data_IF_827547006672
#
_entry.id   IF_827547006672
#
_cell.length_a   1.000
_cell.length_b   1.000
_cell.length_c   1.000
_cell.angle_alpha   90.00
_cell.angle_beta   90.00
_cell.angle_gamma   90.00
#
_symmetry.space_group_name_H-M   'P 1'
#
loop_
_entity.id
_entity.type
_entity.pdbx_description
1 polymer ?
#
# COMPACT_ATOMS: atom_id res chain seq x y z
N UNK A 1 37.46 -42.79 3.60
CA UNK A 1 37.50 -41.72 2.54
C UNK A 1 35.77 -42.14 2.20
N UNK A 2 34.76 -41.50 2.99
CA UNK A 2 33.43 -42.32 2.51
C UNK A 2 32.35 -41.25 3.47
N UNK A 3 31.96 -40.61 2.51
CA UNK A 3 29.92 -40.10 2.92
C UNK A 3 29.55 -38.44 1.91
N UNK A 4 30.99 -38.18 1.52
CA UNK A 4 30.98 -37.01 0.65
C UNK A 4 29.98 -37.19 -0.90
N UNK A 5 29.89 -37.92 -1.70
CA UNK A 5 29.14 -38.42 -2.10
C UNK A 5 27.66 -38.35 -2.25
N UNK A 6 26.87 -39.04 -1.18
CA UNK A 6 25.75 -39.05 -0.39
C UNK A 6 25.00 -37.78 0.42
N UNK A 7 26.03 -37.29 0.74
CA UNK A 7 25.68 -35.80 1.57
C UNK A 7 25.51 -35.05 0.37
N UNK A 8 26.17 -34.83 -1.17
CA UNK A 8 25.95 -34.07 -1.76
C UNK A 8 24.33 -34.32 -2.75
N UNK A 9 24.24 -36.25 -2.68
CA UNK A 9 22.70 -36.17 -3.02
C UNK A 9 21.68 -35.79 -2.41
N UNK A 10 22.09 -35.99 -1.39
CA UNK A 10 20.65 -35.65 -0.44
C UNK A 10 21.17 -33.79 -0.20
N UNK A 11 21.82 -33.11 -0.46
CA UNK A 11 21.74 -31.69 -0.79
C UNK A 11 21.31 -31.46 -2.00
N UNK A 12 21.19 -32.19 -2.95
CA UNK A 12 20.70 -31.77 -4.68
C UNK A 12 19.18 -31.89 -4.10
N UNK A 13 18.89 -33.08 -3.81
CA UNK A 13 17.14 -33.71 -3.79
C UNK A 13 16.92 -32.55 -3.16
N UNK A 14 16.75 -32.09 -1.99
CA UNK A 14 16.54 -30.26 -0.77
C UNK A 14 16.50 -29.26 -1.69
N UNK A 15 17.40 -28.91 -2.76
CA UNK A 15 17.02 -27.92 -3.08
C UNK A 15 15.96 -28.33 -4.29
N UNK A 16 16.08 -29.07 -5.29
CA UNK A 16 14.98 -29.40 -6.41
C UNK A 16 13.40 -29.37 -5.41
N UNK A 17 13.46 -29.93 -4.33
CA UNK A 17 12.09 -30.04 -3.47
C UNK A 17 11.75 -28.46 -3.52
N UNK A 18 12.80 -27.97 -3.02
CA UNK A 18 12.79 -25.88 -2.31
C UNK A 18 12.14 -25.79 -3.90
N UNK A 19 13.03 -26.00 -4.50
CA UNK A 19 12.77 -25.10 -6.37
C UNK A 19 11.42 -25.52 -6.17
N UNK A 20 10.54 -26.60 -6.66
CA UNK A 20 9.35 -27.37 -6.90
C UNK A 20 8.42 -26.49 -6.26
N UNK A 21 8.71 -26.20 -4.83
CA UNK A 21 7.39 -25.71 -3.58
C UNK A 21 7.42 -24.11 -4.39
N UNK A 22 8.77 -23.64 -4.36
CA UNK A 22 8.89 -22.28 -4.97
C UNK A 22 8.34 -21.73 -5.75
N UNK A 23 8.40 -22.55 -6.89
CA UNK A 23 7.43 -22.44 -8.26
C UNK A 23 6.40 -22.11 -8.17
N UNK A 24 5.82 -23.62 -7.28
CA UNK A 24 4.08 -23.17 -6.96
C UNK A 24 3.61 -22.11 -6.65
N UNK A 25 4.67 -21.80 -5.11
CA UNK A 25 4.10 -20.72 -3.94
C UNK A 25 4.05 -19.49 -5.08
N UNK A 26 4.94 -19.14 -6.15
CA UNK A 26 5.31 -17.83 -6.95
C UNK A 26 4.02 -17.35 -7.73
N UNK A 27 4.20 -18.84 -8.89
CA UNK A 27 2.73 -18.43 -9.27
C UNK A 27 1.72 -18.21 -9.28
N UNK A 28 1.25 -18.87 -8.09
CA UNK A 28 -0.27 -18.83 -7.61
C UNK A 28 -0.80 -17.52 -7.29
N UNK A 29 1.02 -16.95 -6.18
CA UNK A 29 0.67 -15.16 -6.15
C UNK A 29 0.72 -14.14 -7.14
N UNK A 30 0.84 -14.87 -7.83
CA UNK A 30 1.53 -13.69 -9.41
C UNK A 30 0.02 -14.31 -10.63
N UNK A 31 -1.07 -15.07 -10.20
CA UNK A 31 -2.21 -15.22 -11.05
C UNK A 31 -1.38 -15.79 -12.48
N UNK A 32 -0.22 -16.43 -12.14
CA UNK A 32 0.13 -16.90 -13.92
C UNK A 32 -0.77 -18.10 -14.10
N UNK A 33 -0.85 -18.44 -15.45
CA UNK A 33 -1.63 -19.61 -15.95
C UNK A 33 -0.74 -20.71 -15.60
N UNK A 34 -1.57 -22.05 -15.35
CA UNK A 34 -0.99 -23.47 -15.31
C UNK A 34 0.08 -24.01 -16.18
N UNK A 35 -0.22 -23.16 -17.32
CA UNK A 35 0.35 -24.43 -18.72
C UNK A 35 1.80 -23.12 -18.70
N UNK A 36 2.24 -22.07 -18.10
CA UNK A 36 3.88 -21.67 -17.60
C UNK A 36 4.16 -22.54 -16.55
N UNK A 37 3.95 -23.25 -15.27
CA UNK A 37 4.15 -24.16 -14.82
C UNK A 37 5.01 -25.45 -15.33
N UNK A 38 4.50 -25.69 -16.41
CA UNK A 38 5.18 -26.76 -16.91
C UNK A 38 6.57 -26.52 -17.63
N UNK A 39 6.87 -25.44 -18.16
CA UNK A 39 7.40 -25.21 -18.81
C UNK A 39 8.92 -24.46 -18.23
N UNK A 40 9.02 -23.39 -16.35
CA UNK A 40 10.07 -23.13 -16.32
C UNK A 40 10.93 -24.33 -16.06
N UNK A 41 12.16 -23.38 -16.35
CA UNK A 41 13.55 -23.42 -15.86
C UNK A 41 14.00 -23.40 -14.76
N UNK A 42 15.01 -23.41 -14.23
CA UNK A 42 15.59 -23.32 -12.57
C UNK A 42 15.82 -22.13 -12.39
N UNK A 43 16.53 -21.31 -13.56
CA UNK A 43 16.46 -19.67 -13.76
C UNK A 43 15.52 -18.69 -13.62
N UNK A 44 14.86 -19.51 -14.38
CA UNK A 44 13.34 -18.42 -14.44
C UNK A 44 12.44 -18.41 -13.22
N UNK A 45 12.38 -19.51 -12.64
CA UNK A 45 11.77 -20.00 -11.46
C UNK A 45 12.64 -18.80 -9.74
N UNK A 46 13.93 -18.89 -10.24
CA UNK A 46 14.64 -18.28 -8.84
C UNK A 46 14.78 -16.09 -9.52
N UNK A 47 14.62 -16.07 -10.95
CA UNK A 47 14.18 -14.83 -11.33
C UNK A 47 12.76 -14.18 -10.61
N UNK A 48 11.74 -15.06 -11.36
CA UNK A 48 10.33 -14.61 -11.20
C UNK A 48 10.09 -14.49 -9.66
N UNK A 49 10.81 -15.55 -8.66
CA UNK A 49 10.98 -15.55 -7.00
C UNK A 49 11.32 -13.81 -6.74
N UNK A 50 12.25 -13.57 -7.10
CA UNK A 50 13.04 -12.47 -7.45
C UNK A 50 12.46 -10.84 -7.23
N UNK A 51 11.69 -11.20 -8.40
CA UNK A 51 10.73 -10.39 -8.90
C UNK A 51 9.64 -10.06 -7.96
N UNK A 52 8.69 -11.31 -7.60
CA UNK A 52 8.20 -11.32 -6.47
C UNK A 52 8.52 -10.84 -4.96
N UNK A 53 9.23 -11.10 -4.67
CA UNK A 53 10.18 -10.76 -3.36
C UNK A 53 9.99 -8.95 -3.32
N UNK A 54 10.62 -8.46 -4.57
CA UNK A 54 10.62 -7.27 -4.43
C UNK A 54 9.37 -6.26 -4.65
N UNK A 55 8.30 -7.20 -5.74
CA UNK A 55 6.61 -6.66 -5.47
C UNK A 55 6.48 -6.52 -3.72
N UNK A 56 6.44 -7.36 -3.26
CA UNK A 56 5.92 -7.81 -1.71
C UNK A 56 6.71 -6.84 -0.82
N UNK A 57 7.99 -6.44 -1.09
CA UNK A 57 8.81 -5.39 -0.44
C UNK A 57 8.35 -4.28 -0.61
N UNK A 58 7.83 -3.54 -2.14
CA UNK A 58 7.60 -2.70 -2.26
C UNK A 58 6.08 -2.02 -1.74
N UNK A 59 5.53 -3.06 -1.71
CA UNK A 59 3.75 -3.50 -1.30
C UNK A 59 4.17 -3.20 0.40
N UNK A 60 4.80 -3.47 0.83
CA UNK A 60 5.10 -3.69 2.62
C UNK A 60 5.46 -2.36 2.85
N UNK A 61 6.60 -1.84 2.40
CA UNK A 61 6.68 -0.38 2.20
C UNK A 61 5.78 0.98 2.41
N UNK A 62 5.04 0.44 1.18
CA UNK A 62 3.92 1.26 1.31
C UNK A 62 2.58 1.45 2.08
N UNK A 63 2.38 0.34 2.29
CA UNK A 63 1.46 -0.15 3.73
C UNK A 63 2.02 0.19 5.19
N UNK A 64 3.27 0.29 5.00
CA UNK A 64 3.77 0.47 6.66
C UNK A 64 4.12 1.90 6.40
N UNK A 65 4.08 3.20 5.38
CA UNK A 65 3.81 4.14 4.96
C UNK A 65 2.83 4.47 5.48
N UNK A 66 1.44 4.04 5.11
CA UNK A 66 0.22 4.31 5.75
C UNK A 66 -0.45 3.91 7.21
N UNK A 67 -0.07 3.02 7.19
CA UNK A 67 -0.30 2.33 8.37
C UNK A 67 0.72 2.99 9.58
N UNK A 68 1.82 3.53 9.31
CA UNK A 68 2.67 4.49 10.48
C UNK A 68 1.84 5.56 10.89
N UNK A 69 1.22 5.35 12.68
CA UNK A 69 0.45 6.20 13.35
C UNK A 69 1.91 7.51 13.02
N UNK A 70 3.08 7.26 12.94
CA UNK A 70 3.22 8.87 13.04
C UNK A 70 3.12 9.35 11.33
N UNK A 71 2.42 8.70 10.37
CA UNK A 71 2.31 9.65 9.29
C UNK A 71 0.79 9.64 9.53
N UNK A 72 0.11 9.19 10.11
CA UNK A 72 -1.05 9.59 10.20
C UNK A 72 -0.85 10.93 11.26
N UNK A 73 -0.20 10.75 12.44
CA UNK A 73 0.02 11.95 13.55
C UNK A 73 0.02 13.09 12.20
N UNK A 74 1.20 13.44 11.83
CA UNK A 74 1.79 14.03 10.66
C UNK A 74 0.54 15.14 9.93
N UNK A 75 0.07 14.02 8.93
CA UNK A 75 -1.28 14.25 8.21
C UNK A 75 -2.22 15.10 8.95
N UNK A 76 -2.67 14.59 10.58
CA UNK A 76 -3.69 15.14 10.62
C UNK A 76 -3.04 16.45 11.37
N UNK A 77 -1.68 16.71 11.58
CA UNK A 77 -1.16 17.99 11.99
C UNK A 77 -1.44 19.45 11.11
N UNK A 78 -0.91 18.77 9.88
CA UNK A 78 -0.82 19.43 8.55
C UNK A 78 -2.31 20.11 8.50
N UNK A 79 -3.08 18.80 8.16
CA UNK A 79 -4.35 19.32 8.00
C UNK A 79 -5.46 20.62 8.81
N UNK A 80 -4.61 20.22 10.09
CA UNK A 80 -4.87 21.22 11.44
C UNK A 80 -4.65 22.58 10.95
N UNK A 81 -2.91 22.35 11.01
CA UNK A 81 -2.80 23.85 10.45
C UNK A 81 -3.20 24.49 9.58
N UNK A 82 -3.55 23.66 8.65
CA UNK A 82 -3.99 24.20 6.92
C UNK A 82 -5.10 24.82 7.40
N UNK A 83 -6.47 23.57 7.65
CA UNK A 83 -7.60 24.35 8.07
C UNK A 83 -7.73 25.11 9.30
N UNK A 84 -6.96 25.58 9.55
CA UNK A 84 -6.75 27.01 10.65
C UNK A 84 -6.79 28.34 10.39
N UNK A 85 -5.70 28.12 9.32
CA UNK A 85 -5.25 29.21 8.29
C UNK A 85 -6.35 29.63 7.54
N UNK A 86 -7.05 28.98 6.79
CA UNK A 86 -8.06 28.74 5.93
C UNK A 86 -8.97 29.31 6.81
N UNK A 87 -9.72 29.17 7.59
CA UNK A 87 -10.51 29.84 9.19
C UNK A 87 -10.28 31.15 9.43
N UNK A 88 -9.09 31.39 9.67
CA UNK A 88 -8.60 32.45 9.61
C UNK A 88 -8.51 33.32 8.96
N UNK A 89 -8.20 33.24 7.58
CA UNK A 89 -8.11 34.15 6.42
C UNK A 89 -9.40 34.21 5.93
N UNK A 90 -10.61 33.28 6.21
CA UNK A 90 -11.86 34.07 6.12
C UNK A 90 -12.23 34.68 6.55
N UNK A 91 -12.50 34.89 8.02
CA UNK A 91 -12.29 35.99 9.15
C UNK A 91 -11.63 37.52 8.96
N UNK A 92 -10.22 37.34 7.73
CA UNK A 92 -10.00 38.23 8.05
C UNK A 92 -10.07 38.88 6.46
N UNK A 93 -10.54 38.56 5.50
CA UNK A 93 -10.83 38.99 4.07
C UNK A 93 -12.23 40.07 4.27
N UNK A 94 -11.82 41.18 3.51
CA UNK A 94 -13.21 41.98 3.52
C UNK A 94 -14.20 41.81 2.39
N UNK A 95 -14.80 42.04 2.10
CA UNK A 95 -16.32 41.95 1.29
C UNK A 95 -16.79 40.54 0.40
N UNK A 96 -15.81 39.22 1.29
CA UNK A 96 -16.43 37.61 1.57
C UNK A 96 -17.96 37.89 1.61
N UNK A 97 -18.73 36.89 1.17
CA UNK A 97 -20.26 36.65 1.47
C UNK A 97 -20.44 35.56 2.95
N UNK A 98 -20.84 36.58 4.02
CA UNK A 98 -21.08 35.49 4.96
C UNK A 98 -21.38 34.16 5.07
N UNK A 99 -22.28 33.89 4.11
CA UNK A 99 -23.11 32.43 4.00
C UNK A 99 -21.78 31.56 3.42
N UNK A 100 -20.96 32.20 2.80
CA UNK A 100 -19.91 31.31 2.26
C UNK A 100 -18.53 30.80 3.29
N UNK A 101 -18.20 32.19 4.01
CA UNK A 101 -17.45 31.81 5.04
C UNK A 101 -17.98 30.93 6.22
N UNK A 102 -19.08 31.21 6.98
CA UNK A 102 -19.83 30.25 7.35
C UNK A 102 -19.71 28.31 6.80
N UNK A 103 -20.32 28.46 5.11
CA UNK A 103 -20.36 27.52 4.81
C UNK A 103 -19.12 25.84 5.26
N UNK A 104 -18.23 27.08 4.50
CA UNK A 104 -16.45 26.37 4.71
C UNK A 104 -16.15 26.19 5.72
N UNK A 105 -16.37 27.01 6.89
CA UNK A 105 -15.42 27.01 8.25
C UNK A 105 -16.18 25.49 8.46
N UNK A 106 -17.89 25.54 8.85
CA UNK A 106 -18.45 24.43 8.88
C UNK A 106 -18.32 22.90 8.78
N UNK A 107 -18.17 23.35 6.78
CA UNK A 107 -17.15 21.89 6.76
C UNK A 107 -16.02 21.39 6.84
N UNK A 108 -14.95 22.96 7.04
CA UNK A 108 -13.29 22.47 7.86
C UNK A 108 -13.67 21.61 8.94
N UNK A 109 -14.36 22.19 9.93
CA UNK A 109 -14.35 21.93 10.91
C UNK A 109 -15.36 20.26 11.46
N UNK A 110 -16.09 20.25 10.30
CA UNK A 110 -16.64 18.74 9.87
C UNK A 110 -15.50 17.32 9.83
N UNK A 111 -14.96 18.14 8.64
CA UNK A 111 -13.72 17.50 8.43
C UNK A 111 -12.37 17.06 9.68
N UNK A 112 -12.11 18.21 10.35
CA UNK A 112 -11.33 17.99 11.20
C UNK A 112 -11.57 16.83 12.58
N UNK A 113 -12.83 16.98 12.60
CA UNK A 113 -13.94 16.04 13.89
C UNK A 113 -13.35 15.01 13.20
N UNK A 114 -13.51 14.39 11.68
CA UNK A 114 -13.32 12.94 10.89
C UNK A 114 -11.94 12.96 11.31
N UNK A 115 -10.92 13.58 11.28
CA UNK A 115 -9.61 13.26 10.89
C UNK A 115 -9.01 13.13 12.42
N UNK A 116 -9.62 13.14 13.04
CA UNK A 116 -9.50 13.49 14.94
C UNK A 116 -9.78 12.37 15.21
N UNK A 117 -11.49 11.86 14.56
CA UNK A 117 -11.67 10.39 14.78
C UNK A 117 -11.68 9.03 14.01
N UNK A 118 -10.44 9.55 12.99
CA UNK A 118 -9.94 8.67 12.14
C UNK A 118 -8.97 8.00 12.84
N UNK A 119 -9.09 6.69 13.49
CA UNK A 119 -7.55 5.61 14.10
C UNK A 119 -7.48 5.17 12.41
N UNK A 120 -6.62 5.27 11.44
CA UNK A 120 -6.64 4.86 10.83
C UNK A 120 -7.16 5.00 9.23
N UNK A 121 -6.44 5.85 7.57
CA UNK A 121 -7.31 6.14 7.03
C UNK A 121 -7.55 5.12 5.98
N UNK A 122 -8.88 5.20 5.98
CA UNK A 122 -9.55 4.40 4.71
C UNK A 122 -10.08 5.53 4.28
N UNK A 123 -9.04 5.92 3.03
CA UNK A 123 -9.19 6.77 2.10
C UNK A 123 -10.31 6.65 1.29
N UNK A 124 -11.56 6.73 1.68
CA UNK A 124 -12.70 6.74 0.72
C UNK A 124 -12.70 8.20 -0.47
N UNK A 125 -12.35 7.41 -1.24
CA UNK A 125 -12.41 7.93 -3.05
C UNK A 125 -13.62 7.94 -2.98
N UNK A 126 -14.07 9.33 -2.92
CA UNK A 126 -15.03 9.66 -3.01
C UNK A 126 -14.95 9.89 -4.91
N UNK A 127 -15.25 8.66 -5.98
CA UNK A 127 -15.52 9.06 -6.88
C UNK A 127 -16.44 9.62 -7.32
N UNK A 128 -16.37 11.28 -7.81
CA UNK A 128 -17.84 12.22 -8.13
C UNK A 128 -17.99 12.02 -9.33
N UNK A 129 -19.53 11.05 -8.83
CA UNK A 129 -20.68 10.66 -10.10
C UNK A 129 -21.18 12.17 -10.58
N UNK A 130 -20.20 12.28 -12.14
CA UNK A 130 -20.96 13.24 -13.15
C UNK A 130 -22.10 13.21 -13.44
N UNK A 131 -23.61 13.28 -13.07
CA UNK A 131 -24.59 13.09 -14.09
C UNK A 131 -24.29 13.70 -15.17
N UNK A 132 -24.29 13.09 -16.64
CA UNK A 132 -24.95 12.74 -17.92
C UNK A 132 -26.40 13.72 -17.82
N UNK A 133 -26.08 14.90 -18.79
CA UNK A 133 -27.47 15.17 -19.34
C UNK A 133 -28.58 14.58 -19.57
#
# INVERSE_FOLDING_TARGET
QTNKPLVEKRRRARINDCLGELKTLVLQAMKQDSAQISRLEKADILEMTVKYLHHVQRQQSNTAMVNNPQSAAKYRAGFTECASEVMRYMTNIQGINPNISNKLTGHLAGCLSMVNSATAPQMAIHTAQTPSP
#
